data_IF_091040238948
#
_entry.id   IF_091040238948
#
_cell.length_a   1.000
_cell.length_b   1.000
_cell.length_c   1.000
_cell.angle_alpha   90.00
_cell.angle_beta   90.00
_cell.angle_gamma   90.00
#
_symmetry.space_group_name_H-M   'P 1'
#
loop_
_entity.id
_entity.type
_entity.pdbx_description
1 polymer ?
#
# COMPACT_ATOMS: atom_id res chain seq x y z
N UNK A 1 -13.88 -21.99 -9.69
CA UNK A 1 -13.06 -20.67 -9.45
C UNK A 1 -11.92 -21.17 -10.50
N UNK A 2 -11.36 -20.08 -11.24
CA UNK A 2 -10.54 -20.08 -12.25
C UNK A 2 -8.97 -19.31 -12.29
N UNK A 3 -8.01 -20.27 -11.74
CA UNK A 3 -6.73 -19.64 -11.87
C UNK A 3 -6.69 -18.23 -13.02
N UNK A 4 -5.95 -17.20 -12.09
CA UNK A 4 -5.79 -16.10 -13.13
C UNK A 4 -4.97 -16.38 -13.77
N UNK A 5 -5.63 -15.56 -15.11
CA UNK A 5 -4.59 -15.51 -16.00
C UNK A 5 -4.10 -14.30 -16.03
N UNK A 6 -2.55 -14.02 -16.89
CA UNK A 6 -2.01 -13.16 -16.82
C UNK A 6 -2.64 -11.73 -17.73
N UNK A 7 -3.83 -11.77 -18.43
CA UNK A 7 -4.20 -10.96 -18.81
C UNK A 7 -5.28 -9.83 -17.59
N UNK A 8 -5.68 -10.45 -16.81
CA UNK A 8 -6.25 -9.62 -15.52
C UNK A 8 -5.53 -8.69 -15.16
N UNK A 9 -6.24 -8.09 -14.59
CA UNK A 9 -5.00 -6.96 -13.40
C UNK A 9 -3.98 -7.43 -12.49
N UNK A 10 -2.88 -7.24 -12.32
CA UNK A 10 -2.43 -8.14 -11.42
C UNK A 10 -2.03 -7.54 -10.97
N UNK A 11 -1.33 -8.07 -9.59
CA UNK A 11 -0.29 -7.67 -8.30
C UNK A 11 1.55 -7.16 -9.08
N UNK A 12 1.75 -6.11 -8.70
CA UNK A 12 3.25 -5.57 -9.58
C UNK A 12 4.41 -6.73 -8.69
N UNK A 13 3.96 -7.55 -7.90
CA UNK A 13 5.36 -8.34 -7.37
C UNK A 13 5.23 -9.86 -8.17
N UNK A 14 3.81 -10.24 -8.25
CA UNK A 14 3.00 -11.02 -9.06
C UNK A 14 3.28 -10.88 -10.68
N UNK A 15 3.59 -10.19 -10.97
CA UNK A 15 4.20 -10.01 -12.51
C UNK A 15 5.76 -9.75 -12.62
N UNK A 16 6.25 -9.60 -11.66
CA UNK A 16 7.99 -10.02 -11.12
C UNK A 16 8.03 -11.22 -11.54
N UNK A 17 7.30 -12.19 -11.02
CA UNK A 17 7.54 -13.38 -11.45
C UNK A 17 7.96 -14.13 -12.48
N UNK A 18 9.08 -15.00 -12.62
CA UNK A 18 8.95 -16.06 -13.91
C UNK A 18 7.97 -16.70 -13.96
N UNK A 19 7.36 -16.72 -15.72
CA UNK A 19 6.47 -17.40 -16.24
C UNK A 19 6.19 -18.48 -15.51
N UNK A 20 7.41 -19.96 -15.35
CA UNK A 20 7.19 -21.05 -14.64
C UNK A 20 6.54 -20.75 -13.25
N UNK A 21 6.87 -19.77 -12.73
CA UNK A 21 6.72 -19.52 -11.29
C UNK A 21 5.51 -19.24 -11.02
N UNK A 22 5.07 -18.33 -11.82
CA UNK A 22 3.61 -17.84 -12.00
C UNK A 22 2.62 -18.50 -12.22
N UNK A 23 2.78 -19.33 -13.23
CA UNK A 23 2.12 -20.47 -13.85
C UNK A 23 1.58 -21.67 -12.43
N UNK A 24 2.69 -22.08 -12.02
CA UNK A 24 2.90 -23.17 -11.22
C UNK A 24 1.99 -22.73 -9.57
N UNK A 25 2.13 -21.22 -8.95
CA UNK A 25 1.52 -20.69 -7.75
C UNK A 25 0.11 -20.14 -8.23
N UNK A 26 -0.58 -19.62 -9.58
CA UNK A 26 -1.44 -19.08 -10.29
C UNK A 26 -2.81 -20.30 -9.04
N UNK A 27 -2.73 -21.43 -9.09
CA UNK A 27 -3.62 -22.39 -8.63
C UNK A 27 -4.06 -22.16 -7.55
N UNK A 28 -2.66 -21.30 -6.64
CA UNK A 28 -2.66 -21.27 -4.82
C UNK A 28 -3.53 -19.55 -4.51
N UNK A 29 -4.08 -18.99 -5.92
CA UNK A 29 -4.48 -17.73 -5.59
C UNK A 29 -6.48 -17.54 -5.92
N UNK A 30 -6.78 -17.11 -4.69
CA UNK A 30 -7.88 -16.51 -4.98
C UNK A 30 -8.52 -15.63 -5.34
N UNK A 31 -8.81 -15.04 -6.27
CA UNK A 31 -9.49 -13.52 -6.60
C UNK A 31 -10.20 -13.46 -5.73
N UNK A 32 -10.65 -11.68 -5.41
CA UNK A 32 -11.51 -11.38 -4.02
C UNK A 32 -11.77 -9.77 -4.54
N UNK A 33 -13.14 -9.57 -3.87
CA UNK A 33 -13.29 -8.08 -3.71
C UNK A 33 -13.33 -7.50 -2.39
N UNK A 34 -12.22 -6.31 -2.07
CA UNK A 34 -12.27 -5.99 -0.92
C UNK A 34 -13.20 -4.63 -0.86
N UNK A 35 -14.36 -4.44 -0.15
CA UNK A 35 -14.98 -3.12 0.01
C UNK A 35 -14.23 -2.46 1.09
N UNK A 36 -14.31 -1.21 1.04
CA UNK A 36 -13.73 -0.08 1.92
C UNK A 36 -14.41 -0.84 2.93
N UNK A 37 -13.17 -0.93 4.16
CA UNK A 37 -13.47 -1.24 5.44
C UNK A 37 -13.01 -2.63 6.00
N UNK A 38 -12.79 -3.43 4.62
CA UNK A 38 -12.64 -4.77 5.28
C UNK A 38 -11.14 -5.33 5.81
N UNK A 39 -11.36 -5.67 7.10
CA UNK A 39 -9.97 -6.18 7.88
C UNK A 39 -9.69 -6.95 6.86
N UNK A 40 -7.93 -6.85 6.31
CA UNK A 40 -7.24 -7.69 5.72
C UNK A 40 -6.24 -8.97 7.21
N UNK A 41 -5.87 -8.11 7.93
CA UNK A 41 -5.28 -9.25 9.32
C UNK A 41 -5.71 -7.61 10.68
N UNK A 42 -6.00 -8.91 11.86
CA UNK A 42 -6.05 -8.30 12.92
C UNK A 42 -4.64 -8.47 14.08
N UNK A 43 -4.46 -7.16 14.66
CA UNK A 43 -3.54 -7.34 15.13
C UNK A 43 -3.90 -8.67 16.31
N UNK A 44 -2.61 -9.48 17.12
CA UNK A 44 -2.78 -10.24 18.36
C UNK A 44 -2.93 -11.78 17.36
N UNK A 45 -4.03 -12.02 16.31
CA UNK A 45 -4.68 -13.10 15.76
C UNK A 45 -3.30 -13.67 14.02
N UNK A 46 -3.80 -14.94 14.19
CA UNK A 46 -3.35 -15.81 13.34
C UNK A 46 -3.30 -14.83 12.07
N UNK A 47 -2.08 -15.11 10.95
CA UNK A 47 -2.36 -14.30 9.60
C UNK A 47 -2.76 -16.12 9.22
N UNK A 48 -4.16 -16.12 8.18
CA UNK A 48 -4.84 -16.80 7.85
C UNK A 48 -4.32 -16.89 6.05
N UNK A 49 -4.61 -15.86 5.81
CA UNK A 49 -4.32 -15.45 4.59
C UNK A 49 -3.48 -14.50 4.08
N UNK A 50 -2.74 -14.41 3.00
CA UNK A 50 -1.77 -13.44 2.56
C UNK A 50 -2.28 -12.54 1.46
N UNK A 51 -2.41 -11.29 1.20
CA UNK A 51 -3.05 -10.66 -0.16
C UNK A 51 -2.72 -9.75 -0.82
N UNK A 52 -2.21 -10.02 -2.41
CA UNK A 52 -1.62 -9.13 -3.03
C UNK A 52 -2.99 -8.34 -3.83
N UNK A 53 -3.12 -6.82 -3.63
CA UNK A 53 -4.16 -6.27 -4.31
C UNK A 53 -3.68 -6.18 -5.71
N UNK A 54 -4.51 -5.49 -6.43
CA UNK A 54 -4.46 -5.60 -7.93
C UNK A 54 -5.10 -3.99 -8.23
N UNK A 55 -5.57 -3.27 -7.20
CA UNK A 55 -6.30 -2.04 -7.30
C UNK A 55 -6.62 -2.03 -6.10
N UNK A 56 -6.89 -0.38 -5.54
CA UNK A 56 -7.50 0.26 -4.02
C UNK A 56 -6.25 0.53 -3.18
N UNK A 57 -6.18 0.72 -2.31
CA UNK A 57 -5.65 0.94 -0.95
C UNK A 57 -5.76 0.49 0.16
N UNK A 58 -5.33 -0.22 1.00
CA UNK A 58 -4.69 -0.94 2.11
C UNK A 58 -3.90 0.18 3.48
N UNK A 59 -4.25 0.17 4.77
CA UNK A 59 -3.06 0.64 5.45
C UNK A 59 -3.36 -0.41 6.42
N UNK A 60 -2.15 -0.10 7.28
CA UNK A 60 -1.98 -0.88 8.53
C UNK A 60 -1.69 0.34 9.71
N UNK A 61 -2.93 -0.08 10.32
CA UNK A 61 -3.42 1.11 11.29
C UNK A 61 -3.03 0.70 12.77
N UNK A 62 -2.09 1.63 13.30
CA UNK A 62 -1.82 1.53 15.00
C UNK A 62 -2.66 2.26 15.40
N UNK A 63 -2.77 1.48 16.74
CA UNK A 63 -3.95 1.85 17.95
C UNK A 63 -3.13 1.72 19.00
N UNK A 64 -3.13 2.82 19.84
CA UNK A 64 -2.56 3.14 21.82
C UNK A 64 -3.45 2.34 22.15
N UNK A 65 -3.27 1.48 22.91
CA UNK A 65 -3.79 1.19 24.81
C UNK A 65 -5.03 2.19 24.81
N UNK A 66 -5.33 3.57 25.00
CA UNK A 66 -6.08 4.32 25.00
C UNK A 66 -6.78 5.03 24.01
N UNK A 67 -6.40 3.88 22.96
CA UNK A 67 -7.42 4.11 21.51
C UNK A 67 -7.64 5.46 20.50
N UNK A 68 -6.93 6.05 20.63
CA UNK A 68 -5.77 6.64 19.28
C UNK A 68 -5.22 6.16 18.38
N UNK A 69 -5.49 6.38 17.45
CA UNK A 69 -5.15 5.65 16.06
C UNK A 69 -4.56 6.47 15.62
N UNK A 70 -3.46 5.89 14.20
CA UNK A 70 -2.76 6.50 13.37
C UNK A 70 -2.42 5.32 12.15
N UNK A 71 -2.16 6.31 10.86
CA UNK A 71 -1.75 5.12 9.83
C UNK A 71 -0.40 4.89 10.14
N UNK A 72 0.28 4.12 10.26
CA UNK A 72 1.21 3.95 10.22
C UNK A 72 2.44 3.79 8.49
N UNK A 73 1.96 3.10 7.57
CA UNK A 73 1.91 3.10 6.26
C UNK A 73 0.84 2.71 5.64
N UNK A 74 0.83 2.53 4.10
CA UNK A 74 -0.31 2.47 3.36
C UNK A 74 0.65 0.87 2.08
N UNK A 75 -0.20 0.65 1.58
CA UNK A 75 -0.04 -0.46 0.44
C UNK A 75 -0.79 -0.89 -0.44
N UNK A 76 -0.99 -1.36 -1.79
CA UNK A 76 -1.54 -1.05 -2.84
C UNK A 76 -0.86 -2.00 -3.61
N UNK A 77 -1.13 -2.26 -5.18
CA UNK A 77 -0.71 -3.15 -5.88
C UNK A 77 1.07 -3.72 -6.21
N UNK A 78 1.55 -2.97 -5.20
CA UNK A 78 2.87 -2.55 -5.31
C UNK A 78 3.36 -3.70 -4.14
N UNK A 79 2.95 -3.66 -3.29
CA UNK A 79 3.26 -4.49 -2.07
C UNK A 79 2.32 -6.45 -2.32
N UNK A 80 2.35 -6.57 -0.79
CA UNK A 80 1.42 -7.82 0.01
C UNK A 80 1.38 -7.60 1.51
N UNK A 81 -0.07 -8.19 1.62
CA UNK A 81 -0.23 -8.16 3.26
C UNK A 81 -0.97 -9.40 4.03
N UNK A 82 -0.53 -9.67 5.13
CA UNK A 82 0.53 -9.42 6.14
C UNK A 82 1.93 -9.27 5.83
N UNK A 83 2.75 -8.29 6.27
CA UNK A 83 4.30 -8.24 5.40
C UNK A 83 5.21 -9.60 6.52
N UNK A 84 4.60 -9.93 7.87
CA UNK A 84 4.90 -10.21 8.74
C UNK A 84 4.70 -12.18 8.43
N UNK A 85 3.96 -12.46 7.22
CA UNK A 85 4.07 -13.87 6.63
C UNK A 85 5.59 -14.18 6.36
N UNK A 86 6.66 -13.42 5.79
CA UNK A 86 7.47 -13.55 5.19
C UNK A 86 9.02 -14.25 6.00
N UNK A 87 8.51 -13.57 7.24
CA UNK A 87 9.16 -14.05 8.40
C UNK A 87 8.82 -15.50 8.74
N UNK A 88 7.85 -16.24 8.69
CA UNK A 88 7.30 -16.61 9.18
C UNK A 88 6.27 -16.73 10.60
N UNK A 89 6.21 -15.46 11.03
CA UNK A 89 5.22 -15.52 11.91
C UNK A 89 3.81 -15.49 11.62
N UNK A 90 3.48 -16.41 12.64
CA UNK A 90 1.87 -16.75 12.30
C UNK A 90 1.10 -16.06 12.76
N UNK A 91 1.51 -14.84 13.80
CA UNK A 91 0.34 -13.97 14.25
C UNK A 91 0.53 -12.57 14.26
N UNK A 92 -0.53 -11.74 13.26
CA UNK A 92 0.05 -10.35 13.22
C UNK A 92 0.39 -9.24 14.00
N UNK A 93 0.92 -8.48 13.79
CA UNK A 93 1.44 -7.25 14.91
C UNK A 93 0.94 -6.13 14.89
N UNK A 94 -0.06 -6.19 13.82
CA UNK A 94 -1.11 -4.90 13.15
C UNK A 94 -2.26 -5.10 13.08
N UNK A 95 -3.48 -4.15 12.67
CA UNK A 95 -4.28 -4.16 11.91
C UNK A 95 -4.13 -3.34 10.64
N UNK A 96 -4.93 -4.47 9.99
CA UNK A 96 -4.52 -4.07 8.38
C UNK A 96 -6.16 -3.57 7.98
N UNK A 97 -6.52 -2.84 7.20
CA UNK A 97 -7.41 -2.86 6.51
C UNK A 97 -7.51 -2.10 4.99
N UNK A 98 -8.39 -2.23 4.47
CA UNK A 98 -8.85 -1.94 3.41
C UNK A 98 -9.54 -0.10 3.21
N UNK A 99 -8.55 1.04 2.88
CA UNK A 99 -9.23 2.50 3.05
C UNK A 99 -9.88 2.79 1.75
N UNK A 100 -9.23 2.11 0.46
CA UNK A 100 -10.52 2.70 -0.87
C UNK A 100 -10.36 1.07 -1.00
N UNK A 101 -11.76 1.07 -1.92
CA UNK A 101 -12.45 0.22 -2.74
C UNK A 101 -11.26 -0.64 -3.19
N UNK A 102 -11.18 -2.25 -3.01
CA UNK A 102 -10.02 -3.14 -3.53
C UNK A 102 -10.25 -4.16 -4.24
N UNK A 103 -9.40 -4.78 -5.08
CA UNK A 103 -9.57 -5.91 -5.85
C UNK A 103 -8.40 -6.61 -5.30
N UNK A 104 -8.44 -7.95 -5.22
CA UNK A 104 -6.65 -9.19 -5.18
C UNK A 104 -7.11 -10.02 -5.09
N UNK A 105 -5.73 -10.91 -5.17
CA UNK A 105 -5.47 -12.26 -4.97
C UNK A 105 -5.26 -12.55 -3.14
N UNK A 106 -5.56 -13.76 -2.73
CA UNK A 106 -5.64 -14.20 -1.52
C UNK A 106 -4.80 -15.81 -1.77
N UNK A 107 -4.06 -15.82 -0.89
CA UNK A 107 -3.26 -17.08 -1.08
C UNK A 107 -3.39 -17.77 0.40
N UNK A 108 -3.38 -18.57 0.97
CA UNK A 108 -3.32 -19.60 2.50
C UNK A 108 -1.92 -19.27 3.32
N UNK A 109 -1.87 -19.07 4.41
CA UNK A 109 -0.42 -18.64 5.09
C UNK A 109 0.39 -20.14 4.47
N UNK A 110 -0.23 -21.03 4.70
CA UNK A 110 0.90 -22.25 4.52
C UNK A 110 1.34 -22.36 3.09
N UNK A 111 0.42 -21.95 1.79
CA UNK A 111 1.06 -21.71 0.47
C UNK A 111 2.12 -21.06 0.26
N UNK A 112 1.80 -20.01 1.13
CA UNK A 112 2.70 -18.73 0.83
C UNK A 112 4.51 -19.09 1.72
N UNK A 113 3.80 -19.63 2.84
CA UNK A 113 5.12 -20.42 3.35
C UNK A 113 6.21 -21.39 2.49
N UNK A 114 5.10 -22.01 1.97
CA UNK A 114 5.69 -23.41 0.83
C UNK A 114 6.08 -22.62 -0.34
N UNK A 115 5.53 -21.26 -1.23
CA UNK A 115 6.47 -20.65 -2.06
C UNK A 115 7.73 -19.88 -1.37
N UNK A 116 7.77 -19.63 0.03
CA UNK A 116 8.93 -19.03 0.32
C UNK A 116 10.19 -19.99 0.87
N UNK A 117 9.64 -21.06 0.61
CA UNK A 117 10.86 -22.63 0.80
C UNK A 117 11.36 -23.19 -0.33
N UNK A 118 10.39 -22.44 -1.38
CA UNK A 118 10.60 -23.41 -3.09
C UNK A 118 11.00 -22.45 -3.61
N UNK A 119 10.68 -21.23 -4.25
CA UNK A 119 11.01 -20.68 -5.26
C UNK A 119 11.66 -19.48 -4.65
N UNK A 120 13.06 -19.11 -5.15
CA UNK A 120 14.29 -18.12 -4.95
C UNK A 120 13.75 -16.62 -5.48
N UNK A 121 13.33 -17.02 -6.72
CA UNK A 121 12.73 -15.22 -7.26
C UNK A 121 11.39 -14.88 -6.35
N UNK A 122 10.53 -15.77 -6.13
CA UNK A 122 9.69 -15.71 -5.30
C UNK A 122 9.76 -14.63 -3.78
N UNK A 123 10.99 -15.39 -2.90
CA UNK A 123 11.52 -15.03 -1.78
C UNK A 123 12.24 -13.75 -2.06
N UNK A 124 12.72 -13.42 -2.94
CA UNK A 124 13.81 -12.31 -3.52
C UNK A 124 12.44 -11.27 -4.01
N UNK A 125 11.54 -11.55 -4.25
CA UNK A 125 10.92 -10.51 -4.93
C UNK A 125 9.73 -10.05 -3.29
N UNK A 126 9.43 -10.80 -2.58
CA UNK A 126 8.68 -10.38 -1.10
C UNK A 126 9.47 -9.75 -0.63
N UNK A 127 10.80 -10.39 0.15
CA UNK A 127 11.79 -9.44 0.64
C UNK A 127 12.15 -8.21 0.29
N UNK A 128 12.20 -8.16 -0.68
CA UNK A 128 12.73 -6.80 -1.58
C UNK A 128 11.17 -5.79 -1.52
N UNK A 129 10.09 -6.16 -1.51
CA UNK A 129 9.06 -5.44 -1.19
C UNK A 129 8.88 -5.11 0.13
N UNK A 130 8.96 -6.63 1.23
CA UNK A 130 9.17 -5.65 2.81
C UNK A 130 9.72 -4.76 2.77
N UNK A 131 11.44 -4.89 2.00
CA UNK A 131 12.51 -3.63 2.46
C UNK A 131 12.22 -2.29 2.05
N UNK A 132 11.55 -2.35 0.77
CA UNK A 132 10.55 -1.08 0.65
C UNK A 132 9.77 -0.31 1.07
N UNK A 133 8.64 -1.41 1.65
CA UNK A 133 7.45 -1.19 2.98
C UNK A 133 8.49 -0.81 3.80
N UNK A 134 9.19 -1.35 4.57
CA UNK A 134 9.84 -0.51 5.70
C UNK A 134 10.80 0.39 6.02
N UNK A 135 11.47 1.22 4.29
CA UNK A 135 11.98 2.36 3.69
C UNK A 135 10.87 3.22 4.12
N UNK A 136 9.46 2.98 3.78
CA UNK A 136 8.14 4.10 3.44
C UNK A 136 7.80 3.71 4.70
N UNK A 137 7.51 3.18 5.93
CA UNK A 137 7.26 3.09 7.33
C UNK A 137 8.18 4.06 7.70
N UNK A 138 9.52 3.88 7.80
CA UNK A 138 10.39 5.06 8.53
C UNK A 138 10.12 6.35 7.85
N UNK A 139 9.71 6.74 7.02
CA UNK A 139 9.84 7.92 6.34
C UNK A 139 8.74 8.44 6.47
N UNK A 140 7.45 7.71 6.70
CA UNK A 140 6.38 8.06 7.42
C UNK A 140 6.44 8.53 8.92
N UNK A 141 6.78 7.84 9.61
CA UNK A 141 7.61 8.34 10.68
C UNK A 141 7.77 9.69 10.99
N UNK A 142 9.19 9.25 10.12
CA UNK A 142 10.00 10.77 10.40
C UNK A 142 8.85 12.42 10.10
N UNK A 143 7.96 12.22 8.38
CA UNK A 143 7.12 13.45 8.08
C UNK A 143 6.22 13.44 9.37
N UNK A 144 5.82 12.70 10.14
CA UNK A 144 4.43 12.56 10.89
C UNK A 144 5.17 13.52 11.96
N UNK A 145 6.43 13.68 12.41
CA UNK A 145 7.31 14.23 13.43
C UNK A 145 7.60 15.41 13.09
N UNK A 146 8.07 15.67 11.90
CA UNK A 146 8.76 16.72 11.63
C UNK A 146 7.95 17.73 10.48
N UNK A 147 7.08 17.41 9.42
CA UNK A 147 6.21 18.18 8.29
C UNK A 147 5.01 18.30 9.07
N UNK A 148 4.28 19.44 8.71
CA UNK A 148 3.58 20.02 8.56
C UNK A 148 2.09 19.29 8.38
N UNK A 149 0.75 19.70 8.74
CA UNK A 149 -0.12 18.80 7.96
C UNK A 149 -0.80 19.19 6.70
N UNK A 150 -0.06 19.73 5.56
CA UNK A 150 -0.13 20.05 4.66
C UNK A 150 0.62 19.48 3.39
N UNK A 151 1.76 19.07 3.83
CA UNK A 151 3.14 18.57 3.37
C UNK A 151 2.67 16.95 3.87
N UNK A 152 2.26 16.41 4.76
CA UNK A 152 1.82 15.16 5.16
C UNK A 152 0.48 14.66 4.14
N UNK A 153 -0.20 15.83 3.96
CA UNK A 153 -1.76 15.20 3.04
C UNK A 153 -1.46 15.23 1.90
N UNK A 154 -0.11 16.00 1.12
CA UNK A 154 0.41 16.07 0.02
C UNK A 154 1.30 14.50 -0.25
N UNK A 155 1.99 13.95 0.49
CA UNK A 155 2.64 13.31 0.38
C UNK A 155 1.85 11.92 0.56
N UNK A 156 0.70 12.01 1.28
CA UNK A 156 -0.55 10.43 1.45
C UNK A 156 -0.53 10.93 0.29
N UNK A 157 -1.15 11.45 -0.51
CA UNK A 157 -2.21 11.77 -2.10
C UNK A 157 -1.27 11.05 -3.07
N UNK A 158 0.09 11.60 -3.16
CA UNK A 158 1.27 11.49 -3.80
C UNK A 158 1.19 9.68 -3.55
N UNK A 159 1.78 9.24 -2.58
CA UNK A 159 1.57 7.97 -1.97
C UNK A 159 0.53 7.03 -2.40
N UNK A 160 -0.71 7.19 -2.39
CA UNK A 160 -2.02 6.90 -3.14
C UNK A 160 -2.34 6.98 -4.98
N UNK A 161 -1.36 7.54 -5.16
CA UNK A 161 -2.04 8.12 -6.51
C UNK A 161 -0.76 7.11 -7.41
N UNK A 162 0.17 6.85 -6.63
CA UNK A 162 1.57 5.47 -7.13
C UNK A 162 0.95 4.27 -7.29
N UNK A 163 -0.47 4.10 -6.43
CA UNK A 163 -0.95 2.93 -6.14
C UNK A 163 -2.42 3.19 -6.92
N UNK A 164 -2.79 3.78 -7.65
CA UNK A 164 -3.88 4.56 -8.29
C UNK A 164 -3.81 4.32 -9.48
N UNK A 165 -4.91 3.98 -10.26
CA UNK A 165 -5.36 4.34 -11.84
C UNK A 165 -5.98 5.25 -12.34
N UNK A 166 -6.17 6.20 -11.34
CA UNK A 166 -6.85 6.80 -11.58
C UNK A 166 -6.64 8.44 -10.79
N UNK A 167 -6.83 9.45 -11.34
CA UNK A 167 -6.72 10.54 -10.50
C UNK A 167 -7.14 10.99 -9.42
N UNK A 168 -8.63 10.67 -9.45
CA UNK A 168 -9.31 10.62 -8.31
C UNK A 168 -9.61 9.68 -7.37
N UNK A 169 -9.61 9.86 -6.08
CA UNK A 169 -9.73 9.31 -4.78
C UNK A 169 -10.20 9.37 -4.10
N UNK A 170 -11.40 8.20 -4.18
CA UNK A 170 -12.15 8.21 -2.87
C UNK A 170 -12.58 8.47 -1.37
N UNK A 171 -11.87 9.84 -0.96
CA UNK A 171 -11.51 10.04 0.38
C UNK A 171 -12.09 10.90 1.05
N UNK A 172 -12.87 10.61 2.23
CA UNK A 172 -13.53 11.61 2.69
C UNK A 172 -12.70 12.06 4.03
N UNK A 173 -12.79 13.54 4.47
CA UNK A 173 -12.22 14.23 5.44
C UNK A 173 -12.27 13.49 7.25
N UNK A 174 -12.98 12.56 7.18
CA UNK A 174 -13.34 12.10 8.00
C UNK A 174 -12.03 10.97 8.07
N UNK A 175 -11.98 9.81 6.86
CA UNK A 175 -10.80 9.23 6.70
C UNK A 175 -9.90 9.89 6.32
N UNK A 176 -9.28 10.88 5.94
CA UNK A 176 -7.43 11.77 5.80
C UNK A 176 -7.44 12.13 7.79
N UNK A 177 -8.32 12.63 8.47
CA UNK A 177 -8.11 12.94 9.70
C UNK A 177 -7.67 11.69 10.72
N UNK A 178 -8.42 10.46 10.53
CA UNK A 178 -7.75 9.37 11.10
C UNK A 178 -6.77 8.72 10.27
N UNK A 179 -6.18 8.78 9.33
CA UNK A 179 -5.01 8.44 8.97
C UNK A 179 -3.55 9.30 8.87
N UNK A 180 -4.27 10.31 8.84
CA UNK A 180 -3.39 11.91 9.26
C UNK A 180 -2.63 12.06 10.92
N UNK A 181 -3.47 11.14 11.75
CA UNK A 181 -3.68 11.46 12.93
C UNK A 181 -4.09 13.00 13.30
N UNK A 182 -5.13 13.38 12.65
CA UNK A 182 -5.35 15.06 13.27
C UNK A 182 -6.74 15.27 13.29
N UNK A 183 -7.57 16.60 13.95
CA UNK A 183 -8.92 16.79 13.41
C UNK A 183 -8.95 16.71 12.15
N UNK A 184 -10.39 16.95 12.03
CA UNK A 184 -11.23 17.18 11.05
C UNK A 184 -10.95 18.47 10.15
N UNK A 185 -11.31 19.39 10.79
CA UNK A 185 -10.83 21.13 10.89
C UNK A 185 -9.20 21.30 10.33
N UNK A 186 -8.31 20.41 10.40
CA UNK A 186 -6.85 20.49 10.07
C UNK A 186 -6.99 19.59 8.78
N UNK A 187 -7.34 18.82 8.35
CA UNK A 187 -7.75 18.45 6.96
C UNK A 187 -8.34 19.38 5.76
N UNK A 188 -9.86 19.70 6.28
CA UNK A 188 -10.14 20.91 5.59
C UNK A 188 -9.57 22.11 5.25
N UNK A 189 -8.47 22.57 6.38
CA UNK A 189 -7.55 23.92 6.24
C UNK A 189 -7.03 23.02 5.04
N UNK A 190 -5.94 21.95 5.21
CA UNK A 190 -4.78 21.55 4.37
C UNK A 190 -5.34 21.24 2.88
N UNK A 191 -6.36 20.83 2.72
CA UNK A 191 -7.25 20.78 1.44
C UNK A 191 -7.93 21.69 1.09
N UNK A 192 -8.21 22.72 1.08
CA UNK A 192 -8.40 23.88 0.81
C UNK A 192 -6.75 25.08 0.43
N UNK A 193 -6.25 24.58 1.13
CA UNK A 193 -4.18 25.28 1.21
C UNK A 193 -4.13 24.57 -0.26
N UNK A 194 -4.13 23.01 -0.37
CA UNK A 194 -3.28 22.27 -1.59
C UNK A 194 -4.55 22.71 -2.95
N UNK A 195 -5.79 23.31 -2.74
CA UNK A 195 -7.06 23.46 -3.57
C UNK A 195 -6.46 24.63 -4.32
N UNK A 196 -6.77 25.64 -2.93
CA UNK A 196 -5.88 27.40 -3.36
C UNK A 196 -4.41 27.35 -4.51
N UNK A 197 -3.59 26.72 -4.28
CA UNK A 197 -2.58 26.51 -5.44
C UNK A 197 -2.56 25.62 -6.11
N UNK A 198 -3.66 25.42 -6.34
CA UNK A 198 -4.36 24.46 -7.65
C UNK A 198 -3.88 22.91 -7.95
N UNK A 199 -3.22 22.33 -6.41
CA UNK A 199 -2.72 21.01 -6.94
C UNK A 199 -3.72 20.20 -7.20
N UNK A 200 -4.41 20.53 -6.26
CA UNK A 200 -5.82 19.18 -6.03
C UNK A 200 -7.18 20.07 -6.10
N UNK A 201 -8.21 19.14 -6.72
CA UNK A 201 -9.81 19.52 -6.62
C UNK A 201 -10.44 18.93 -5.20
N UNK A 202 -10.46 19.52 -4.77
CA UNK A 202 -11.60 18.66 -3.15
C UNK A 202 -13.12 18.69 -3.20
N UNK A 203 -13.49 17.42 -4.02
CA UNK A 203 -14.90 17.04 -3.91
C UNK A 203 -15.81 16.62 -2.45
N UNK A 204 -16.92 16.45 -2.72
CA UNK A 204 -17.27 15.85 -1.47
C UNK A 204 -17.19 14.48 -1.62
N UNK A 205 -16.28 13.82 -0.70
CA UNK A 205 -16.16 12.67 -0.53
C UNK A 205 -14.70 12.03 -1.24
N UNK A 206 -14.17 13.00 -2.03
CA UNK A 206 -12.96 12.62 -3.09
C UNK A 206 -12.11 13.70 -3.30
N UNK A 207 -11.13 13.17 -3.43
CA UNK A 207 -10.01 14.75 -4.16
C UNK A 207 -9.47 13.80 -5.06
N UNK A 208 -9.22 15.16 -6.30
CA UNK A 208 -8.82 15.17 -7.43
C UNK A 208 -7.71 15.46 -7.72
N UNK A 209 -6.47 14.98 -7.87
CA UNK A 209 -5.08 15.25 -8.19
C UNK A 209 -4.93 16.16 -9.68
N UNK A 210 -4.47 17.64 -9.68
CA UNK A 210 -4.41 18.43 -11.06
C UNK A 210 -3.56 18.86 -11.23
N UNK A 211 -2.73 18.55 -10.42
CA UNK A 211 -0.89 18.87 -10.99
C UNK A 211 0.12 17.89 -9.90
N UNK A 212 0.22 16.77 -10.60
CA UNK A 212 0.95 15.79 -9.38
C UNK A 212 2.62 16.93 -9.80
N UNK A 213 3.09 17.26 -10.70
CA UNK A 213 4.36 17.52 -10.37
C UNK A 213 4.13 18.44 -9.57
N UNK A 214 3.83 19.27 -9.67
CA UNK A 214 3.55 20.55 -8.22
C UNK A 214 3.01 20.25 -7.05
N UNK A 215 2.30 19.14 -6.34
CA UNK A 215 2.23 18.26 -5.82
C UNK A 215 3.30 17.53 -5.55
N UNK A 216 4.37 17.07 -6.02
CA UNK A 216 5.54 16.61 -5.57
C UNK A 216 6.20 17.71 -5.06
N UNK A 217 6.40 18.92 -5.71
CA UNK A 217 7.33 20.06 -5.50
C UNK A 217 6.78 20.89 -3.82
N UNK A 218 5.53 20.56 -3.96
CA UNK A 218 4.69 21.32 -2.45
C UNK A 218 5.28 20.17 -1.66
N UNK A 219 5.24 19.15 -1.45
CA UNK A 219 5.46 17.55 -0.65
C UNK A 219 7.17 18.23 -0.46
N UNK A 220 7.89 18.93 -1.04
CA UNK A 220 9.26 18.91 -0.53
C UNK A 220 10.17 17.44 -0.21
N UNK A 221 10.85 17.57 0.87
CA UNK A 221 11.42 16.69 1.37
C UNK A 221 10.96 15.67 1.82
N UNK A 222 9.41 15.84 2.04
CA UNK A 222 8.72 14.58 2.51
C UNK A 222 8.16 13.64 1.34
N UNK A 223 8.69 13.94 0.38
CA UNK A 223 8.36 12.36 -0.82
C UNK A 223 9.60 12.52 -1.69
N UNK A 224 9.33 11.20 -1.84
CA UNK A 224 10.44 10.91 -3.51
C UNK A 224 11.54 9.92 -3.14
N UNK A 225 12.26 9.88 -1.52
CA UNK A 225 13.25 9.17 -1.77
C UNK A 225 12.60 7.62 -1.35
N UNK A 226 11.45 7.46 -0.60
CA UNK A 226 11.08 6.13 -0.43
C UNK A 226 10.58 5.33 -1.57
N UNK A 227 10.16 6.21 -2.24
CA UNK A 227 9.50 5.93 -4.01
C UNK A 227 10.88 5.08 -5.01
N UNK A 228 11.96 6.09 -4.59
CA UNK A 228 12.97 5.94 -5.62
C UNK A 228 13.69 4.62 -5.08
N UNK A 229 13.66 4.41 -3.97
CA UNK A 229 14.29 2.95 -3.24
C UNK A 229 13.34 1.74 -3.32
N UNK A 230 12.41 2.05 -3.31
CA UNK A 230 11.08 0.94 -3.75
C UNK A 230 12.08 0.71 -5.25
N UNK A 231 11.73 1.46 -6.44
CA UNK A 231 12.46 1.46 -7.59
C UNK A 231 13.55 0.77 -7.62
N UNK A 232 14.23 1.10 -7.36
CA UNK A 232 15.78 0.39 -7.47
C UNK A 232 15.77 -0.64 -6.81
N UNK A 233 14.73 -1.09 -5.69
CA UNK A 233 14.95 -2.32 -4.74
C UNK A 233 14.71 -3.34 -6.21
N UNK A 234 13.16 -2.95 -7.27
CA UNK A 234 12.25 -3.70 -7.90
C UNK A 234 13.51 -3.77 -9.59
N UNK A 235 13.77 -2.57 -9.39
CA UNK A 235 14.99 -2.93 -10.77
C UNK A 235 15.93 -3.03 -11.35
N UNK A 236 16.26 -4.23 -9.90
CA UNK A 236 17.49 -5.31 -10.20
C UNK A 236 16.56 -6.78 -10.70
N UNK A 237 15.55 -7.03 -10.19
CA UNK A 237 14.62 -7.95 -10.59
C UNK A 237 14.04 -8.18 -11.90
N UNK A 238 13.98 -6.76 -12.31
CA UNK A 238 13.23 -7.38 -13.78
C UNK A 238 14.41 -7.37 -14.99
N UNK A 239 15.66 -6.93 -14.62
CA UNK A 239 16.51 -6.72 -15.26
C UNK A 239 17.36 -8.79 -15.48
N UNK A 240 16.79 -9.18 -14.45
CA UNK A 240 17.09 -10.54 -14.10
C UNK A 240 16.11 -11.49 -15.07
N UNK A 241 15.12 -10.86 -15.64
CA UNK A 241 14.15 -11.88 -16.60
C UNK A 241 14.80 -11.89 -17.63
N UNK A 242 15.43 -10.26 -18.26
CA UNK A 242 15.68 -10.51 -19.43
C UNK A 242 17.11 -11.74 -19.92
N UNK A 243 17.77 -12.46 -18.97
CA UNK A 243 18.74 -12.85 -19.12
C UNK A 243 18.15 -14.40 -18.99
#
# INVERSE_FOLDING_TARGET
MTAPLRSAPLNNLLQLLPEIDFQMLAPDLTHNVFPKGTPLAHRDKPIDTVHFLTSGIGSVVIMTPLGRRAEAGIFGFDGYIPTAAVTGARISSYDVTVQLDAEGYSMEFDDFRRWMDQSKPFVQIMNRSMEGFAVQLAHTAVSNAVHDVNARLARWLLMCHDRSRSDEMAVTHELLSVLLGVRRPSVTTALHVLEGEGLIRSLRGSVVIRDRLALEAFAHDCYGRPEAEYRRLMSDLSSEKVK
#
